data_IF_998271041130
#
_entry.id   IF_998271041130
#
_cell.length_a   1.000
_cell.length_b   1.000
_cell.length_c   1.000
_cell.angle_alpha   90.00
_cell.angle_beta   90.00
_cell.angle_gamma   90.00
#
_symmetry.space_group_name_H-M   'P 1'
#
loop_
_entity.id
_entity.type
_entity.pdbx_description
1 polymer ?
#
# COMPACT_ATOMS: atom_id res chain seq x y z
N UNK A 1 5.37 -33.06 12.45
CA UNK A 1 4.22 -31.98 12.40
C UNK A 1 4.90 -30.92 11.12
N UNK A 2 4.41 -31.12 10.04
CA UNK A 2 5.05 -30.04 9.00
C UNK A 2 5.07 -28.33 8.76
N UNK A 3 6.42 -28.25 9.05
CA UNK A 3 6.42 -26.77 9.68
C UNK A 3 5.85 -25.62 8.21
N UNK A 4 5.66 -26.14 6.95
CA UNK A 4 4.52 -25.14 5.93
C UNK A 4 3.25 -25.60 6.54
N UNK A 5 2.42 -26.38 7.06
CA UNK A 5 1.46 -26.64 7.65
C UNK A 5 0.58 -25.31 8.96
N UNK A 6 2.06 -25.58 9.69
CA UNK A 6 2.02 -24.41 10.71
C UNK A 6 2.12 -22.88 9.89
N UNK A 7 2.68 -22.86 9.25
CA UNK A 7 2.63 -20.95 8.30
C UNK A 7 1.59 -21.05 7.69
N UNK A 8 0.88 -21.98 7.11
CA UNK A 8 -0.16 -21.60 6.27
C UNK A 8 -1.29 -21.69 7.53
N UNK A 9 -1.65 -22.64 8.33
CA UNK A 9 -2.34 -22.51 9.31
C UNK A 9 -2.12 -20.94 10.13
N UNK A 10 -1.09 -20.93 10.17
CA UNK A 10 -0.87 -19.25 11.12
C UNK A 10 -1.27 -18.20 10.33
N UNK A 11 -1.14 -18.63 8.64
CA UNK A 11 -1.00 -17.42 8.06
C UNK A 11 -3.07 -17.37 7.86
N UNK A 12 -3.47 -18.31 7.92
CA UNK A 12 -5.42 -18.46 7.24
C UNK A 12 -5.48 -18.24 9.14
N UNK A 13 -5.34 -18.33 10.16
CA UNK A 13 -5.80 -17.51 11.42
C UNK A 13 -5.18 -15.82 11.37
N UNK A 14 -4.19 -15.72 11.09
CA UNK A 14 -4.26 -13.99 11.17
C UNK A 14 -5.00 -13.17 10.25
N UNK A 15 -5.42 -14.15 9.24
CA UNK A 15 -6.46 -14.04 8.43
C UNK A 15 -8.11 -13.20 8.70
N UNK A 16 -8.31 -14.53 9.59
CA UNK A 16 -9.71 -14.93 10.13
C UNK A 16 -9.48 -13.94 11.51
N UNK A 17 -8.20 -13.37 11.60
CA UNK A 17 -8.57 -12.87 13.05
C UNK A 17 -8.69 -10.92 12.59
N UNK A 18 -8.17 -11.27 11.32
CA UNK A 18 -8.54 -9.91 10.69
C UNK A 18 -9.84 -9.44 9.81
N UNK A 19 -9.93 -10.25 9.81
CA UNK A 19 -11.83 -10.74 9.67
C UNK A 19 -12.89 -10.59 10.57
N UNK A 20 -12.20 -11.06 11.61
CA UNK A 20 -12.91 -11.37 13.14
C UNK A 20 -12.73 -10.13 14.12
N UNK A 21 -12.11 -9.41 14.27
CA UNK A 21 -11.43 -7.95 14.60
C UNK A 21 -12.79 -7.24 15.23
N UNK A 22 -13.32 -7.22 16.52
CA UNK A 22 -14.22 -6.69 16.81
C UNK A 22 -13.73 -5.00 16.63
N UNK A 23 -14.74 -4.30 15.82
CA UNK A 23 -14.88 -2.74 15.59
C UNK A 23 -14.16 -1.94 16.96
N UNK A 24 -12.60 -1.89 16.50
CA UNK A 24 -12.20 -0.83 17.34
C UNK A 24 -12.61 0.37 16.50
N UNK A 25 -13.40 0.98 17.27
CA UNK A 25 -13.98 2.17 16.40
C UNK A 25 -12.93 2.97 15.83
N UNK A 26 -12.84 3.03 14.50
CA UNK A 26 -12.52 3.77 14.18
C UNK A 26 -13.42 4.97 14.06
N UNK A 27 -13.54 6.40 14.47
CA UNK A 27 -14.33 7.05 14.22
C UNK A 27 -13.90 7.86 12.52
N UNK A 28 -14.33 7.51 11.63
CA UNK A 28 -14.64 7.57 10.35
C UNK A 28 -14.49 9.56 10.35
N UNK A 29 -13.55 10.05 10.49
CA UNK A 29 -13.40 11.45 9.81
C UNK A 29 -14.12 11.36 8.63
N UNK A 30 -15.51 11.08 8.25
CA UNK A 30 -15.69 11.45 7.14
C UNK A 30 -15.63 12.90 7.00
N UNK A 31 -14.78 13.33 5.60
CA UNK A 31 -14.48 14.53 4.75
C UNK A 31 -15.86 14.43 3.58
N UNK A 32 -17.12 14.46 4.58
CA UNK A 32 -18.38 15.32 4.06
C UNK A 32 -17.81 16.32 4.05
N UNK A 33 -17.74 17.36 2.99
CA UNK A 33 -17.29 18.88 2.71
C UNK A 33 -18.06 19.76 4.04
N UNK A 34 -18.17 19.26 5.26
CA UNK A 34 -18.45 19.85 6.21
C UNK A 34 -16.85 21.05 7.13
N UNK A 35 -17.33 22.20 7.23
CA UNK A 35 -15.81 23.12 7.86
C UNK A 35 -15.66 22.61 8.99
N UNK A 36 -14.52 21.32 9.41
CA UNK A 36 -13.64 21.26 10.28
C UNK A 36 -13.12 21.85 10.49
N UNK A 37 -13.40 22.65 12.17
CA UNK A 37 -11.99 23.74 12.83
C UNK A 37 -10.83 22.88 13.03
N UNK A 38 -9.78 23.41 12.08
CA UNK A 38 -8.16 23.11 12.37
C UNK A 38 -8.12 22.51 14.15
N UNK A 39 -8.38 23.39 14.38
CA UNK A 39 -8.03 22.46 15.98
C UNK A 39 -9.20 20.97 16.04
N UNK A 40 -10.16 20.70 15.64
CA UNK A 40 -10.94 19.77 16.05
C UNK A 40 -10.94 18.65 15.37
N UNK A 41 -9.82 19.04 14.48
CA UNK A 41 -8.91 18.06 13.26
C UNK A 41 -7.84 16.97 13.79
N UNK A 42 -7.06 18.61 14.23
CA UNK A 42 -5.92 18.21 14.88
C UNK A 42 -5.94 17.38 16.33
N UNK A 43 -7.54 17.18 17.13
CA UNK A 43 -7.66 16.95 18.58
C UNK A 43 -7.96 15.45 17.74
N UNK A 44 -8.69 15.23 16.57
CA UNK A 44 -9.32 14.06 16.24
C UNK A 44 -7.50 13.01 15.62
N UNK A 45 -7.00 13.30 15.32
CA UNK A 45 -5.42 13.41 15.25
C UNK A 45 -4.79 12.39 16.16
N UNK A 46 -4.84 13.40 17.28
CA UNK A 46 -4.34 12.96 18.12
C UNK A 46 -4.80 12.27 19.24
N UNK A 47 -6.40 12.04 19.01
CA UNK A 47 -7.01 11.30 19.86
C UNK A 47 -6.79 9.88 19.01
N UNK A 48 -6.86 9.45 17.91
CA UNK A 48 -7.09 8.79 17.02
C UNK A 48 -5.97 7.42 17.50
N UNK A 49 -6.14 6.15 17.50
CA UNK A 49 -5.28 5.18 17.87
C UNK A 49 -3.97 4.96 17.06
N UNK A 50 -3.08 4.62 18.30
CA UNK A 50 -1.59 4.73 17.90
C UNK A 50 -1.19 3.41 16.49
N UNK A 51 -1.72 2.32 16.83
CA UNK A 51 -1.74 1.93 15.63
C UNK A 51 -3.28 1.73 14.78
N UNK A 52 -2.78 1.40 13.83
CA UNK A 52 -3.52 1.41 12.44
C UNK A 52 -3.25 1.05 11.06
N UNK A 53 -4.01 0.58 10.07
CA UNK A 53 -3.36 0.13 9.01
C UNK A 53 -2.44 1.53 8.18
N UNK A 54 -1.49 1.39 7.39
CA UNK A 54 -0.47 2.25 6.64
C UNK A 54 -0.91 2.17 4.74
N UNK A 55 -1.23 1.01 4.55
CA UNK A 55 -1.44 0.84 2.99
C UNK A 55 -2.82 -0.35 3.31
N UNK A 56 -3.34 -0.25 2.03
CA UNK A 56 -3.94 -0.99 1.81
C UNK A 56 -3.59 -2.75 1.86
N UNK A 57 -4.54 -3.43 3.11
CA UNK A 57 -4.57 -4.59 3.30
C UNK A 57 -5.31 -5.61 2.43
N UNK A 58 -4.88 -6.49 1.50
CA UNK A 58 -5.28 -7.71 0.61
C UNK A 58 -4.82 -8.63 0.51
N UNK A 59 -5.62 -9.51 0.46
CA UNK A 59 -5.43 -10.97 -0.72
C UNK A 59 -6.45 -10.85 -1.71
N UNK A 60 -5.36 -11.16 -2.73
CA UNK A 60 -6.04 -10.86 -4.23
C UNK A 60 -5.34 -12.57 -4.68
N UNK A 61 -6.12 -12.96 -5.76
CA UNK A 61 -5.67 -14.11 -6.76
C UNK A 61 -5.94 -13.92 -8.40
N UNK A 62 -5.23 -14.28 -9.04
CA UNK A 62 -5.07 -14.57 -10.34
C UNK A 62 -4.48 -14.49 -11.49
N UNK A 63 -4.83 -14.90 -12.65
CA UNK A 63 -3.59 -14.96 -13.39
C UNK A 63 -3.30 -14.13 -14.48
N UNK A 64 -2.05 -14.43 -15.21
CA UNK A 64 -1.43 -13.11 -16.12
C UNK A 64 -2.22 -13.10 -17.26
N UNK A 65 -2.05 -11.90 -17.47
CA UNK A 65 -3.21 -11.59 -19.00
C UNK A 65 -2.26 -11.47 -20.07
N UNK A 66 -3.08 -11.51 -21.64
CA UNK A 66 -1.83 -11.71 -22.45
C UNK A 66 -1.30 -12.69 -22.47
N UNK A 67 -1.07 -13.48 -21.86
CA UNK A 67 -0.14 -14.61 -22.50
C UNK A 67 -1.52 -16.22 -22.18
N UNK A 68 -0.86 -17.51 -21.94
CA UNK A 68 -1.77 -18.70 -22.05
C UNK A 68 -1.73 -19.05 -20.74
N UNK A 69 -2.62 -18.91 -19.85
CA UNK A 69 -2.79 -19.10 -18.61
C UNK A 69 -1.92 -20.25 -18.05
N UNK A 70 -1.19 -20.65 -17.05
CA UNK A 70 -0.51 -22.01 -16.30
C UNK A 70 -0.39 -21.21 -14.70
N UNK A 71 -0.31 -22.57 -14.35
CA UNK A 71 -0.06 -22.47 -12.75
C UNK A 71 0.42 -21.54 -12.39
N UNK A 72 2.25 -21.90 -12.86
CA UNK A 72 2.77 -20.88 -12.53
C UNK A 72 2.85 -19.08 -12.55
N UNK A 73 2.16 -18.86 -13.57
CA UNK A 73 1.50 -17.37 -13.86
C UNK A 73 0.67 -16.88 -13.31
N UNK A 74 -0.33 -18.06 -12.27
CA UNK A 74 -1.55 -17.60 -11.92
C UNK A 74 -1.89 -17.64 -10.31
N UNK A 75 -0.97 -16.66 -9.82
CA UNK A 75 -0.58 -16.61 -8.11
C UNK A 75 -2.14 -15.76 -7.43
N UNK A 76 -1.25 -15.83 -5.94
CA UNK A 76 -2.14 -14.57 -4.92
C UNK A 76 -1.14 -14.22 -4.65
N UNK A 77 -1.61 -12.73 -4.34
CA UNK A 77 -0.66 -11.74 -4.03
C UNK A 77 -1.56 -11.31 -3.06
N UNK A 78 -0.25 -10.97 -1.33
CA UNK A 78 -1.33 -10.68 0.05
C UNK A 78 -0.43 -9.52 0.07
N UNK A 79 -1.08 -8.04 0.68
CA UNK A 79 -0.09 -7.40 1.72
C UNK A 79 -0.28 -6.73 3.10
N UNK A 80 0.49 -7.03 4.42
CA UNK A 80 -0.12 -6.26 4.98
C UNK A 80 0.71 -5.56 5.40
N UNK A 81 -0.34 -4.60 5.62
CA UNK A 81 0.42 -2.81 5.74
C UNK A 81 0.57 -2.22 7.17
N UNK A 82 0.76 -1.65 8.04
CA UNK A 82 0.00 -1.69 9.44
C UNK A 82 1.55 0.06 9.53
N UNK A 83 0.84 0.73 10.68
CA UNK A 83 1.56 1.74 11.41
C UNK A 83 1.39 2.13 12.91
N UNK A 84 2.26 2.42 13.62
CA UNK A 84 2.68 2.70 15.19
C UNK A 84 2.71 4.60 15.09
N UNK A 85 2.01 5.30 15.45
CA UNK A 85 2.47 6.61 15.62
C UNK A 85 2.83 6.87 16.79
N UNK A 86 4.01 7.55 17.06
CA UNK A 86 5.19 7.31 18.42
C UNK A 86 4.69 8.73 18.78
N UNK A 87 3.97 9.80 18.05
CA UNK A 87 4.22 11.21 18.90
C UNK A 87 2.44 11.82 18.80
N UNK A 88 2.12 12.65 19.24
CA UNK A 88 1.16 13.57 19.19
C UNK A 88 1.56 14.98 18.20
N UNK A 89 1.05 15.74 18.28
CA UNK A 89 0.91 17.35 17.18
C UNK A 89 2.04 17.89 18.21
N UNK A 90 3.28 17.36 19.18
CA UNK A 90 3.64 18.39 19.70
C UNK A 90 5.44 18.32 18.67
N UNK A 91 5.48 17.88 17.82
CA UNK A 91 6.52 18.19 16.96
C UNK A 91 6.40 19.47 16.52
N UNK A 92 7.72 20.15 16.00
CA UNK A 92 8.21 20.71 15.00
C UNK A 92 6.79 21.10 14.18
N UNK A 93 5.87 22.00 13.40
CA UNK A 93 5.40 22.39 12.35
C UNK A 93 4.39 21.68 12.22
N UNK A 94 3.92 20.95 14.09
CA UNK A 94 2.42 20.37 14.11
C UNK A 94 2.31 18.78 13.37
N UNK A 95 3.67 18.29 13.44
CA UNK A 95 4.10 16.85 12.63
C UNK A 95 3.61 15.48 13.39
N UNK A 96 3.76 14.37 12.86
CA UNK A 96 3.62 13.27 14.33
C UNK A 96 4.41 12.16 13.16
N UNK A 97 5.21 11.83 14.16
CA UNK A 97 6.24 10.74 14.03
C UNK A 97 5.59 8.99 13.88
N UNK A 98 5.69 8.44 13.08
CA UNK A 98 5.47 7.29 13.25
C UNK A 98 6.34 6.16 12.62
N UNK A 99 5.99 5.00 13.09
CA UNK A 99 6.42 3.92 11.95
C UNK A 99 5.45 2.99 11.75
N UNK A 100 6.41 2.45 10.46
CA UNK A 100 5.51 1.42 9.66
C UNK A 100 6.50 0.38 9.10
N UNK A 101 5.30 -0.64 8.85
CA UNK A 101 5.76 -1.83 7.83
C UNK A 101 4.99 -2.27 6.71
N UNK A 102 5.32 -2.50 6.03
CA UNK A 102 4.70 -3.20 4.53
C UNK A 102 5.15 -4.34 4.30
N UNK A 103 4.42 -5.45 4.50
CA UNK A 103 5.01 -6.97 3.78
C UNK A 103 4.12 -7.02 2.71
N UNK A 104 4.32 -7.44 1.56
CA UNK A 104 3.94 -8.07 0.44
C UNK A 104 4.57 -9.74 -0.34
N UNK A 105 3.87 -10.19 -0.29
CA UNK A 105 4.19 -11.40 -1.16
C UNK A 105 3.36 -11.99 -2.09
N UNK A 106 4.25 -12.89 -2.81
CA UNK A 106 3.71 -13.65 -4.15
C UNK A 106 3.54 -15.13 -3.53
N UNK A 107 2.34 -15.63 -4.01
CA UNK A 107 2.56 -17.22 -3.34
C UNK A 107 1.47 -17.87 -4.57
N UNK A 108 2.34 -18.89 -5.18
CA UNK A 108 2.07 -19.73 -6.29
C UNK A 108 1.17 -21.29 -5.65
N UNK A 109 -0.10 -20.39 -5.02
CA UNK A 109 -1.20 -21.28 -4.92
C UNK A 109 -1.37 -22.89 -5.65
N UNK A 110 -1.79 -22.51 -6.65
CA UNK A 110 -1.66 -23.86 -7.51
C UNK A 110 -0.69 -24.92 -7.97
N UNK A 111 0.70 -24.44 -7.67
CA UNK A 111 1.71 -25.37 -7.44
C UNK A 111 1.95 -26.67 -6.19
N UNK A 112 2.29 -27.33 -6.43
CA UNK A 112 2.55 -28.71 -5.90
C UNK A 112 2.94 -28.50 -4.43
N UNK A 113 4.02 -27.61 -3.99
CA UNK A 113 4.88 -27.64 -3.23
C UNK A 113 3.90 -25.73 -2.42
N UNK A 114 3.08 -25.42 -3.17
CA UNK A 114 2.47 -24.21 -2.46
C UNK A 114 3.83 -22.87 -2.17
N UNK A 115 4.67 -22.73 -3.04
CA UNK A 115 5.78 -22.07 -2.86
C UNK A 115 5.24 -20.71 -2.54
N UNK A 116 5.83 -20.13 -1.80
CA UNK A 116 5.77 -18.21 -1.59
C UNK A 116 7.07 -17.91 -2.59
N UNK A 117 7.08 -17.42 -3.47
CA UNK A 117 7.56 -17.08 -4.60
C UNK A 117 8.45 -15.85 -4.24
N UNK A 118 7.63 -14.79 -3.92
CA UNK A 118 8.88 -13.49 -2.84
C UNK A 118 8.23 -13.25 -2.14
N UNK A 119 9.18 -12.80 -1.16
CA UNK A 119 8.56 -11.71 0.00
C UNK A 119 9.46 -10.40 0.22
N UNK A 120 8.42 -9.72 0.23
CA UNK A 120 9.10 -8.41 0.08
C UNK A 120 8.91 -7.64 1.18
N UNK A 121 9.76 -6.92 2.16
CA UNK A 121 9.54 -6.65 3.48
C UNK A 121 9.78 -5.05 3.63
N UNK A 122 8.94 -4.10 4.04
CA UNK A 122 9.21 -2.45 3.81
C UNK A 122 9.52 -1.88 5.23
N UNK A 123 9.72 -2.11 5.79
CA UNK A 123 9.67 -0.69 7.30
C UNK A 123 10.67 0.42 7.19
N UNK A 124 9.94 1.10 7.46
CA UNK A 124 10.05 2.23 7.69
C UNK A 124 9.68 3.29 8.43
N UNK A 125 10.15 4.57 8.88
CA UNK A 125 9.76 5.62 10.11
C UNK A 125 9.45 7.19 9.10
N UNK A 126 8.56 7.60 9.74
CA UNK A 126 8.09 9.14 8.89
C UNK A 126 7.72 10.33 9.61
N UNK A 127 7.24 11.43 8.90
CA UNK A 127 7.18 11.95 9.79
C UNK A 127 5.59 12.11 8.48
N UNK A 128 4.21 12.81 9.46
CA UNK A 128 3.19 13.00 8.43
C UNK A 128 2.64 14.47 8.96
N UNK A 129 2.46 15.41 8.37
CA UNK A 129 2.26 16.87 8.17
C UNK A 129 0.54 16.71 7.48
N UNK A 130 -0.37 16.93 8.60
CA UNK A 130 -2.05 17.50 7.91
C UNK A 130 -1.92 18.76 7.26
N UNK A 131 -2.46 18.98 6.41
CA UNK A 131 -2.48 20.25 5.40
C UNK A 131 -3.90 20.45 5.92
N UNK A 132 -4.21 22.05 6.06
CA UNK A 132 -5.22 22.43 6.47
C UNK A 132 -5.31 24.29 5.59
N UNK A 133 -6.73 25.01 4.69
CA UNK A 133 -6.49 25.69 4.31
C UNK A 133 -8.01 26.31 5.07
N UNK A 134 -7.69 27.63 5.05
CA UNK A 134 -9.22 28.08 5.59
C UNK A 134 -9.82 27.28 6.02
N UNK A 135 -9.01 26.53 7.37
CA UNK A 135 -9.99 25.49 8.29
C UNK A 135 -10.44 24.32 7.68
N UNK A 136 -10.04 23.97 6.92
CA UNK A 136 -10.60 22.96 6.23
C UNK A 136 -9.10 21.66 5.71
N UNK A 137 -9.58 20.31 6.24
CA UNK A 137 -8.33 19.27 5.49
C UNK A 137 -8.27 19.18 4.44
N UNK A 138 -6.94 19.16 3.81
CA UNK A 138 -7.10 19.38 2.47
C UNK A 138 -6.23 18.27 1.90
N UNK A 139 -5.37 17.30 3.28
CA UNK A 139 -4.64 16.00 2.78
C UNK A 139 -3.30 16.64 3.68
N UNK A 140 -2.30 15.60 3.31
CA UNK A 140 -0.95 15.24 4.18
C UNK A 140 0.02 15.32 3.66
N UNK A 141 1.23 15.95 4.00
CA UNK A 141 2.53 15.39 3.70
C UNK A 141 3.18 14.54 4.45
N UNK A 142 4.18 13.85 3.69
CA UNK A 142 4.81 13.05 4.27
C UNK A 142 6.50 12.76 3.85
N UNK A 143 6.81 12.38 4.99
CA UNK A 143 8.59 12.60 5.32
C UNK A 143 8.91 11.31 5.57
N UNK A 144 9.93 10.49 4.94
CA UNK A 144 10.03 8.49 4.98
C UNK A 144 11.44 8.22 4.85
N UNK A 145 12.06 7.78 5.63
CA UNK A 145 13.11 6.93 5.42
C UNK A 145 12.73 5.28 5.17
N UNK A 146 13.04 4.98 4.89
CA UNK A 146 12.49 3.49 4.22
C UNK A 146 13.26 2.21 3.78
N UNK A 147 13.52 1.36 4.21
CA UNK A 147 13.86 0.15 3.64
C UNK A 147 13.11 -0.74 2.80
N UNK A 148 13.59 -1.43 1.99
CA UNK A 148 12.62 -2.45 1.12
C UNK A 148 13.92 -3.80 0.44
N UNK A 149 13.37 -4.73 1.50
CA UNK A 149 14.09 -5.96 0.91
C UNK A 149 13.61 -7.42 1.16
N UNK A 150 13.84 -8.38 0.19
CA UNK A 150 13.01 -9.50 -0.01
C UNK A 150 13.65 -10.89 1.06
N UNK A 151 14.54 -10.17 1.95
CA UNK A 151 15.04 -11.58 2.90
C UNK A 151 15.78 -12.20 2.45
N UNK A 152 16.43 -12.30 1.29
CA UNK A 152 16.98 -13.73 0.85
C UNK A 152 18.65 -12.95 0.57
N UNK A 153 19.15 -14.24 0.68
CA UNK A 153 20.88 -14.21 0.61
C UNK A 153 21.64 -14.53 -1.03
N UNK A 154 22.55 -14.42 -0.93
CA UNK A 154 23.54 -14.17 -2.30
C UNK A 154 22.73 -14.05 -3.62
N UNK A 155 22.74 -14.38 -4.85
CA UNK A 155 22.38 -13.78 -5.69
C UNK A 155 20.91 -13.72 -5.93
N UNK A 156 20.18 -13.97 -5.22
CA UNK A 156 19.15 -13.88 -4.96
C UNK A 156 18.33 -12.53 -3.80
N UNK A 157 19.39 -12.40 -3.51
CA UNK A 157 19.32 -11.12 -2.32
C UNK A 157 19.10 -9.79 -3.11
N UNK A 158 17.88 -8.91 -2.71
CA UNK A 158 17.57 -7.41 -3.19
C UNK A 158 17.38 -6.52 -2.23
N UNK A 159 17.84 -5.80 -2.25
CA UNK A 159 17.71 -4.52 -1.10
C UNK A 159 17.76 -3.04 -1.50
N UNK A 160 16.89 -2.49 -0.87
CA UNK A 160 17.21 -0.86 -1.04
C UNK A 160 16.69 0.16 -0.02
N UNK A 161 17.21 1.38 0.02
CA UNK A 161 16.83 2.08 1.07
C UNK A 161 15.86 3.55 0.16
N UNK A 162 15.71 4.42 0.71
CA UNK A 162 14.71 5.30 0.38
C UNK A 162 14.62 6.13 0.69
N UNK A 163 14.58 7.65 0.89
CA UNK A 163 14.24 9.07 1.43
C UNK A 163 12.75 9.38 0.51
N UNK A 164 11.98 8.81 1.12
CA UNK A 164 10.77 9.54 0.03
C UNK A 164 9.95 10.79 0.53
N UNK A 165 9.54 11.68 -0.29
CA UNK A 165 8.84 12.45 0.06
C UNK A 165 7.40 12.48 -0.47
N UNK A 166 6.32 12.85 0.21
CA UNK A 166 4.83 12.18 -0.88
C UNK A 166 3.79 13.45 -0.27
N UNK A 167 2.80 13.47 -0.74
CA UNK A 167 1.86 14.43 -0.64
C UNK A 167 0.49 13.24 -1.11
N UNK A 168 -0.46 13.40 -0.25
CA UNK A 168 -2.19 13.54 -0.59
C UNK A 168 -2.79 14.32 -0.35
N UNK A 169 -3.63 14.84 -1.38
CA UNK A 169 -4.51 16.41 -1.88
C UNK A 169 -5.93 16.08 -2.11
N UNK A 170 -6.55 15.70 -1.07
CA UNK A 170 -8.24 15.78 -1.54
C UNK A 170 -8.69 16.81 -2.57
N UNK A 171 -9.05 16.68 -3.81
CA UNK A 171 -9.67 17.87 -4.53
C UNK A 171 -10.99 18.16 -4.40
N UNK A 172 -11.89 17.25 -4.16
CA UNK A 172 -13.32 17.44 -3.68
C UNK A 172 -13.75 16.03 -2.63
N UNK A 173 -15.22 16.17 -2.30
CA UNK A 173 -15.57 14.70 -1.87
C UNK A 173 -15.48 13.55 -2.40
N UNK A 174 -15.23 13.79 -3.93
CA UNK A 174 -15.08 12.53 -4.40
C UNK A 174 -13.65 11.89 -4.81
N UNK A 175 -12.76 13.12 -5.35
CA UNK A 175 -11.53 12.58 -5.67
C UNK A 175 -10.58 13.58 -5.20
N UNK A 176 -8.94 12.52 -4.99
CA UNK A 176 -8.13 13.25 -4.09
C UNK A 176 -6.94 12.19 -5.36
N UNK A 177 -5.75 13.04 -5.13
CA UNK A 177 -4.49 13.34 -5.90
C UNK A 177 -3.56 12.55 -5.12
N UNK A 178 -2.54 12.23 -5.35
CA UNK A 178 -1.40 11.55 -4.76
C UNK A 178 0.10 11.68 -5.66
N UNK A 179 0.82 11.85 -4.92
CA UNK A 179 2.08 11.78 -5.22
C UNK A 179 3.13 11.74 -4.53
N UNK A 180 4.71 11.01 -5.08
CA UNK A 180 5.69 10.21 -4.46
C UNK A 180 6.66 10.85 -4.76
N UNK A 181 7.68 11.05 -4.78
CA UNK A 181 9.20 11.27 -4.84
C UNK A 181 9.81 10.39 -3.95
N UNK A 182 11.18 9.44 -4.46
CA UNK A 182 12.47 9.15 -3.74
C UNK A 182 13.33 9.84 -4.27
N UNK A 183 14.34 10.10 -3.43
CA UNK A 183 15.92 9.68 -3.49
C UNK A 183 16.63 8.35 -2.80
N UNK A 184 16.93 7.48 -3.94
CA UNK A 184 17.37 5.96 -3.69
C UNK A 184 19.05 6.04 -3.03
N UNK A 185 18.90 5.11 -2.24
CA UNK A 185 20.02 4.96 -1.78
C UNK A 185 20.35 3.28 -2.23
N UNK A 186 20.60 3.03 -3.34
CA UNK A 186 20.72 1.71 -3.50
C UNK A 186 22.63 0.59 -2.88
N UNK A 187 22.02 -0.18 -2.20
CA UNK A 187 23.50 -1.11 -1.64
C UNK A 187 23.24 -2.16 -1.65
N UNK A 188 21.85 -2.90 -2.21
CA UNK A 188 22.19 -3.81 -2.96
C UNK A 188 23.05 -4.32 -4.30
N UNK A 189 23.91 -5.49 -4.09
CA UNK A 189 24.79 -5.90 -5.29
C UNK A 189 24.21 -6.30 -6.53
N UNK A 190 22.97 -7.29 -6.05
CA UNK A 190 22.28 -7.62 -6.97
C UNK A 190 20.90 -6.53 -7.79
N UNK A 191 20.96 -6.06 -7.76
CA UNK A 191 19.71 -4.94 -8.00
C UNK A 191 20.31 -3.72 -8.64
N UNK A 192 21.68 -2.72 -9.01
CA UNK A 192 22.44 -1.93 -8.71
C UNK A 192 21.41 -0.86 -10.13
N UNK A 193 20.63 -1.50 -11.38
CA UNK A 193 19.83 -1.27 -11.99
C UNK A 193 18.22 -1.32 -11.90
N UNK A 194 18.02 -1.27 -10.33
CA UNK A 194 16.42 -1.61 -9.64
C UNK A 194 15.39 -0.25 -9.94
N UNK A 195 16.10 0.71 -10.44
CA UNK A 195 15.14 2.38 -10.96
C UNK A 195 15.30 2.11 -12.08
N UNK A 196 15.54 1.16 -12.96
CA UNK A 196 15.33 1.54 -14.28
C UNK A 196 13.63 0.64 -14.17
N UNK A 197 13.28 -0.30 -13.45
CA UNK A 197 12.46 -1.05 -13.56
C UNK A 197 11.29 -0.81 -12.16
N UNK A 198 11.74 -0.30 -10.91
CA UNK A 198 11.22 0.14 -9.84
C UNK A 198 10.70 1.89 -9.72
N UNK A 199 11.62 2.48 -10.81
CA UNK A 199 10.99 3.67 -11.60
C UNK A 199 11.37 4.68 -9.55
N UNK A 200 11.04 5.95 -10.41
CA UNK A 200 11.77 7.07 -9.56
C UNK A 200 11.11 7.72 -8.64
N UNK A 201 9.61 8.17 -9.42
CA UNK A 201 8.40 8.43 -8.68
C UNK A 201 6.85 7.84 -9.37
N UNK A 202 5.88 8.77 -8.24
CA UNK A 202 4.67 8.08 -8.50
C UNK A 202 3.74 9.03 -8.50
N UNK A 203 2.61 9.01 -9.55
CA UNK A 203 1.58 9.76 -9.28
C UNK A 203 0.31 8.99 -8.95
N UNK A 204 -1.04 9.23 -8.70
CA UNK A 204 -2.03 8.40 -8.88
C UNK A 204 -2.93 9.25 -8.51
N UNK A 205 -4.32 8.64 -8.56
CA UNK A 205 -5.52 9.17 -8.73
C UNK A 205 -6.61 8.78 -7.44
N UNK A 206 -7.12 8.72 -6.86
CA UNK A 206 -8.34 7.98 -6.35
C UNK A 206 -9.75 8.53 -6.33
N UNK A 207 -10.91 7.46 -7.28
CA UNK A 207 -11.94 8.27 -7.20
C UNK A 207 -12.84 7.59 -5.91
N UNK A 208 -14.19 7.93 -5.06
CA UNK A 208 -15.11 7.43 -4.19
C UNK A 208 -16.11 7.63 -4.83
N UNK A 209 -16.77 7.25 -5.13
CA UNK A 209 -18.37 7.23 -5.57
C UNK A 209 -19.41 7.84 -4.46
N UNK A 210 -20.14 8.43 -4.84
CA UNK A 210 -20.82 9.69 -4.06
C UNK A 210 -22.19 8.31 -3.12
N UNK A 211 -22.11 7.43 -3.30
CA UNK A 211 -22.64 6.69 -2.46
C UNK A 211 -22.00 5.45 -1.21
N UNK A 212 -20.36 5.97 -1.56
CA UNK A 212 -19.26 5.67 -1.00
C UNK A 212 -19.21 4.02 -1.25
N UNK A 213 -19.61 3.14 -2.05
CA UNK A 213 -19.56 1.57 -2.25
C UNK A 213 -18.42 2.00 -3.19
N UNK A 214 -18.58 2.62 -4.60
CA UNK A 214 -16.96 2.25 -5.06
C UNK A 214 -15.99 3.31 -4.81
N UNK A 215 -14.51 2.66 -4.88
CA UNK A 215 -13.42 2.77 -5.25
C UNK A 215 -12.87 2.75 -6.15
N UNK A 216 -12.44 3.52 -7.19
CA UNK A 216 -11.50 3.33 -8.26
C UNK A 216 -10.28 4.27 -7.69
N UNK A 217 -8.72 3.36 -8.25
CA UNK A 217 -7.91 4.51 -8.21
C UNK A 217 -6.15 4.00 -9.58
N UNK A 218 -6.08 4.73 -9.49
CA UNK A 218 -5.16 4.51 -10.79
C UNK A 218 -3.55 5.07 -10.11
N UNK A 219 -2.53 4.41 -10.19
CA UNK A 219 -1.40 4.84 -9.92
C UNK A 219 -0.53 4.46 -11.17
N UNK A 220 0.90 5.60 -11.35
CA UNK A 220 1.71 5.40 -12.91
C UNK A 220 2.80 5.47 -11.78
N UNK A 221 4.03 4.87 -11.60
CA UNK A 221 5.43 4.72 -11.55
C UNK A 221 6.06 4.77 -12.49
N UNK A 222 7.12 6.15 -12.75
CA UNK A 222 7.56 6.24 -13.39
C UNK A 222 9.17 5.72 -13.60
N UNK A 223 9.13 5.20 -14.41
CA UNK A 223 10.36 4.26 -15.28
C UNK A 223 11.84 5.43 -14.88
N UNK A 224 12.65 5.30 -14.98
CA UNK A 224 14.00 6.30 -15.63
C UNK A 224 14.15 5.85 -16.56
N UNK A 225 14.80 7.19 -17.09
CA UNK A 225 14.29 7.79 -18.38
C UNK A 225 13.57 8.59 -18.60
N UNK A 226 13.47 9.16 -20.30
CA UNK A 226 13.04 10.45 -20.60
C UNK A 226 11.86 9.52 -21.47
N UNK A 227 11.97 8.23 -22.05
CA UNK A 227 10.31 7.63 -22.15
C UNK A 227 9.08 7.61 -21.32
N UNK A 228 8.21 7.83 -22.05
CA UNK A 228 6.76 7.43 -21.18
C UNK A 228 6.77 6.44 -20.61
N UNK A 229 7.34 5.42 -20.24
CA UNK A 229 7.64 4.60 -19.68
C UNK A 229 6.65 4.33 -18.10
N UNK A 230 5.96 3.85 -18.05
CA UNK A 230 5.11 3.67 -16.78
C UNK A 230 4.83 2.43 -16.57
N UNK A 231 4.91 1.80 -14.75
CA UNK A 231 4.45 0.81 -14.17
C UNK A 231 2.91 1.12 -13.84
N UNK A 232 1.68 0.66 -14.34
CA UNK A 232 0.46 1.04 -14.06
C UNK A 232 -0.13 -0.33 -13.22
N UNK A 233 -0.77 0.76 -11.96
CA UNK A 233 -2.27 -0.02 -11.14
C UNK A 233 -3.38 0.12 -11.56
N UNK A 234 -4.36 -0.48 -11.56
CA UNK A 234 -5.70 0.01 -11.53
C UNK A 234 -6.27 -0.84 -10.56
N UNK A 235 -7.23 -0.05 -9.62
CA UNK A 235 -7.49 -1.01 -8.90
C UNK A 235 -9.13 -0.79 -8.65
N UNK A 236 -10.19 -1.51 -8.80
CA UNK A 236 -11.45 -1.05 -8.51
C UNK A 236 -11.80 -1.90 -7.18
N UNK A 237 -12.50 -1.03 -6.19
CA UNK A 237 -12.94 -2.14 -4.70
C UNK A 237 -14.77 -1.16 -4.55
N UNK A 238 -15.41 -2.42 -4.40
CA UNK A 238 -16.61 -2.59 -3.73
C UNK A 238 -17.16 -3.01 -2.28
N UNK A 239 -17.98 -1.98 -1.81
CA UNK A 239 -18.02 -2.38 -0.39
C UNK A 239 -18.96 -3.39 -0.15
N UNK A 240 -18.47 -4.17 0.72
CA UNK A 240 -19.41 -5.12 1.18
C UNK A 240 -20.02 -4.86 1.80
N UNK A 241 -20.03 -4.01 3.02
CA UNK A 241 -21.14 -3.12 4.37
C UNK A 241 -21.00 -1.86 4.54
N UNK A 242 -21.90 -1.47 4.47
CA UNK A 242 -21.86 0.21 4.97
C UNK A 242 -21.18 0.41 6.00
N UNK A 243 -21.33 -0.17 7.09
CA UNK A 243 -20.54 -0.27 8.23
C UNK A 243 -19.05 -0.36 8.95
N UNK A 244 -18.58 -1.46 7.65
CA UNK A 244 -17.39 -2.14 7.69
C UNK A 244 -16.43 -1.00 6.53
N UNK A 245 -15.10 -1.17 6.44
CA UNK A 245 -14.13 -1.39 5.59
C UNK A 245 -13.00 -2.39 4.54
N UNK A 246 -14.29 -3.36 4.67
CA UNK A 246 -13.80 -4.44 3.88
C UNK A 246 -14.73 -4.30 2.45
N UNK A 247 -14.04 -4.42 0.68
CA UNK A 247 -14.33 -4.53 -0.11
C UNK A 247 -14.12 -5.65 -0.64
N UNK A 248 -15.07 -6.16 -1.66
CA UNK A 248 -14.90 -6.53 -2.91
C UNK A 248 -13.53 -6.23 -3.65
N UNK A 249 -12.31 -6.81 -4.39
CA UNK A 249 -11.28 -5.56 -4.55
C UNK A 249 -11.04 -6.20 -5.75
N UNK A 250 -10.45 -5.80 -7.04
CA UNK A 250 -9.77 -6.26 -8.27
C UNK A 250 -8.33 -5.33 -8.48
N UNK A 251 -7.60 -5.69 -8.79
CA UNK A 251 -6.30 -4.94 -8.83
C UNK A 251 -5.79 -5.62 -11.07
N UNK A 252 -5.34 -4.68 -11.26
CA UNK A 252 -5.04 -5.18 -12.34
C UNK A 252 -3.06 -4.10 -12.58
N UNK A 253 -2.53 -5.00 -12.59
CA UNK A 253 -0.75 -4.64 -12.29
C UNK A 253 -0.41 -4.75 -14.14
N UNK A 254 0.33 -3.41 -14.33
CA UNK A 254 0.96 -3.98 -15.94
C UNK A 254 2.27 -3.24 -16.00
N UNK A 255 3.44 -3.69 -15.82
CA UNK A 255 4.76 -3.19 -15.80
C UNK A 255 5.84 -3.90 -15.08
N UNK A 256 6.90 -3.28 -14.27
CA UNK A 256 7.57 -3.96 -14.16
C UNK A 256 7.80 -3.72 -12.11
N UNK A 257 8.62 -4.48 -11.44
CA UNK A 257 8.80 -4.55 -10.39
C UNK A 257 7.59 -4.42 -9.40
N UNK A 258 7.01 -5.46 -9.69
CA UNK A 258 6.01 -5.72 -8.95
C UNK A 258 5.91 -6.24 -7.69
N UNK A 259 7.31 -7.36 -7.65
CA UNK A 259 8.08 -7.90 -6.63
C UNK A 259 9.72 -8.07 -6.79
N UNK A 260 9.69 -7.86 -5.49
CA UNK A 260 11.96 -7.32 -5.37
C UNK A 260 12.72 -8.26 -6.32
N UNK A 261 12.14 -9.65 -5.91
CA UNK A 261 13.05 -11.17 -6.17
C UNK A 261 13.24 -10.69 -8.20
N UNK A 262 12.14 -10.39 -8.82
CA UNK A 262 12.00 -10.42 -10.56
C UNK A 262 11.31 -9.28 -11.03
N UNK A 263 12.15 -7.93 -10.51
CA UNK A 263 11.74 -6.99 -10.41
C UNK A 263 12.03 -6.46 -11.84
N UNK A 264 13.23 -7.14 -12.47
CA UNK A 264 13.41 -7.16 -13.80
C UNK A 264 12.47 -6.94 -15.19
N UNK A 265 11.61 -8.43 -14.55
CA UNK A 265 10.58 -8.70 -15.49
C UNK A 265 9.29 -7.72 -15.48
N UNK A 266 8.62 -8.45 -16.48
CA UNK A 266 7.34 -8.10 -17.10
C UNK A 266 6.27 -8.46 -16.98
N UNK A 267 5.63 -8.06 -16.02
CA UNK A 267 4.15 -8.39 -15.43
C UNK A 267 2.94 -7.81 -15.75
N UNK A 268 1.72 -8.60 -16.49
CA UNK A 268 0.71 -8.21 -16.62
C UNK A 268 -0.25 -9.04 -15.93
N UNK A 269 -0.87 -8.50 -14.88
CA UNK A 269 -1.50 -9.38 -14.16
C UNK A 269 -3.17 -8.83 -13.57
N UNK A 270 -3.65 -9.29 -13.27
CA UNK A 270 -5.54 -9.61 -12.93
C UNK A 270 -6.13 -9.80 -12.12
N UNK A 271 -5.95 -9.35 -11.00
CA UNK A 271 -6.42 -10.08 -9.81
C UNK A 271 -7.10 -10.19 -8.85
N UNK A 272 -7.96 -10.90 -8.28
CA UNK A 272 -9.29 -10.35 -7.70
C UNK A 272 -9.44 -11.02 -6.11
N UNK A 273 -10.28 -10.54 -4.98
CA UNK A 273 -10.07 -10.94 -3.94
C UNK A 273 -10.88 -9.95 -2.99
N UNK A 274 -10.19 -9.92 -1.79
CA UNK A 274 -10.41 -8.80 -0.72
C UNK A 274 -9.36 -8.06 0.02
N UNK A 275 -10.02 -6.70 -0.12
CA UNK A 275 -8.80 -5.48 0.57
C UNK A 275 -9.40 -4.71 1.73
N UNK A 276 -8.75 -4.48 2.76
CA UNK A 276 -9.20 -3.73 3.91
C UNK A 276 -8.49 -2.49 3.94
N UNK A 277 -9.29 -1.01 3.65
CA UNK A 277 -8.57 -0.09 3.26
C UNK A 277 -8.58 0.50 4.66
N UNK A 278 -7.37 1.76 4.55
CA UNK A 278 -7.05 2.67 6.07
C UNK A 278 -8.36 3.68 5.72
N UNK A 279 -8.56 4.09 6.84
CA UNK A 279 -9.59 4.79 7.12
C UNK A 279 -9.93 6.12 6.76
N UNK A 280 -8.59 7.02 6.57
CA UNK A 280 -8.38 8.30 6.52
C UNK A 280 -7.84 8.67 4.93
N UNK A 281 -6.51 7.58 4.48
CA UNK A 281 -5.76 7.06 3.23
C UNK A 281 -5.12 6.16 3.03
N UNK A 282 -5.10 5.52 2.24
CA UNK A 282 -4.22 4.42 1.50
C UNK A 282 -3.02 5.21 1.07
N UNK A 283 -0.91 4.70 1.72
CA UNK A 283 0.16 5.22 1.58
C UNK A 283 0.18 4.36 0.69
N UNK A 284 -0.09 4.85 -0.97
CA UNK A 284 0.10 3.76 -2.16
C UNK A 284 1.89 4.00 -2.11
#
# INVERSE_FOLDING_TARGET
MNMKRIICNLFIAVMVAMLASPQAGAQIVTVDGQRFNTDSVRHEFDKGPYFGLYKDNYFIFGPAIGQKITRENTNAKFQVSISQKLTKSTLPWNTYLYLFYTQKVFWNVLEESLPMTDLNFNPGIGLCKPLFVKNRFIGKLTFQIEHESNGRDSIQSRSWNRITFGANIIVDANLSVHGKVWIPIIDGENNKDILDYCGIYQVGTSYISNNKRWNASVVLVKRRGWNLNYNTIFELAWKLSNSQNQYLFLQYYNGYGEGLLDYNKFHSQLRIGIVIKPTLFSDY
#
